data_IF_685410375970
#
_entry.id   IF_685410375970
#
_cell.length_a   1.000
_cell.length_b   1.000
_cell.length_c   1.000
_cell.angle_alpha   90.00
_cell.angle_beta   90.00
_cell.angle_gamma   90.00
#
_symmetry.space_group_name_H-M   'P 1'
#
loop_
_entity.id
_entity.type
_entity.pdbx_description
1 polymer ?
#
# COMPACT_ATOMS: atom_id res chain seq x y z
N UNK A 1 -4.84 -44.68 -5.51
CA UNK A 1 -5.20 -44.08 -4.54
C UNK A 1 -4.61 -42.79 -4.19
N UNK A 2 -5.39 -41.61 -4.59
CA UNK A 2 -5.64 -40.55 -3.92
C UNK A 2 -6.88 -39.49 -4.96
N UNK A 3 -8.27 -39.56 -4.13
CA UNK A 3 -9.35 -39.27 -4.43
C UNK A 3 -9.43 -37.36 -4.80
N UNK A 4 -9.33 -36.76 -5.73
CA UNK A 4 -9.53 -35.51 -6.10
C UNK A 4 -11.00 -34.70 -6.23
N UNK A 5 -11.67 -34.01 -5.03
CA UNK A 5 -13.45 -34.12 -5.00
C UNK A 5 -13.30 -32.84 -6.52
N UNK A 6 -14.32 -33.41 -7.27
CA UNK A 6 -14.82 -32.51 -7.91
C UNK A 6 -15.72 -32.02 -7.82
N UNK A 7 -15.18 -30.68 -7.43
CA UNK A 7 -16.56 -29.65 -6.73
C UNK A 7 -16.68 -28.84 -8.50
N UNK A 8 -17.81 -29.11 -8.62
CA UNK A 8 -18.81 -28.35 -9.80
C UNK A 8 -19.42 -27.51 -9.04
N UNK A 9 -18.54 -26.35 -10.01
CA UNK A 9 -19.23 -24.69 -9.58
C UNK A 9 -20.56 -24.11 -10.12
N UNK A 10 -21.19 -23.35 -9.68
CA UNK A 10 -23.04 -23.07 -10.36
C UNK A 10 -21.94 -22.01 -11.53
N UNK A 11 -22.57 -21.94 -12.31
CA UNK A 11 -21.93 -21.05 -13.64
C UNK A 11 -22.90 -19.53 -13.69
N UNK A 12 -23.94 -19.45 -12.38
CA UNK A 12 -24.16 -18.27 -12.12
C UNK A 12 -22.90 -17.30 -11.46
N UNK A 13 -22.15 -18.08 -10.62
CA UNK A 13 -21.37 -17.52 -9.69
C UNK A 13 -19.98 -16.58 -10.67
N UNK A 14 -20.09 -17.34 -12.32
CA UNK A 14 -18.93 -17.07 -12.77
C UNK A 14 -18.95 -15.45 -13.19
N UNK A 15 -20.19 -14.73 -13.42
CA UNK A 15 -20.64 -14.06 -13.87
C UNK A 15 -20.84 -12.35 -13.03
N UNK A 16 -20.34 -12.65 -11.41
CA UNK A 16 -20.60 -12.32 -10.48
C UNK A 16 -18.79 -11.62 -10.35
N UNK A 17 -18.09 -12.71 -10.79
CA UNK A 17 -16.49 -11.80 -10.32
C UNK A 17 -16.27 -12.68 -9.02
N UNK A 18 -17.49 -13.37 -8.67
CA UNK A 18 -16.96 -13.66 -7.00
C UNK A 18 -15.79 -15.00 -6.87
N UNK A 19 -15.32 -15.06 -8.10
CA UNK A 19 -14.49 -16.29 -8.44
C UNK A 19 -13.39 -15.60 -8.32
N UNK A 20 -12.94 -14.41 -9.10
CA UNK A 20 -11.93 -13.86 -8.49
C UNK A 20 -11.26 -13.27 -7.43
N UNK A 21 -12.57 -13.07 -7.07
CA UNK A 21 -11.75 -12.67 -5.35
C UNK A 21 -11.17 -13.67 -4.61
N UNK A 22 -12.25 -14.67 -4.57
CA UNK A 22 -11.39 -15.86 -3.79
C UNK A 22 -10.14 -16.61 -4.77
N UNK A 23 -9.93 -16.55 -5.66
CA UNK A 23 -8.28 -16.52 -6.54
C UNK A 23 -7.52 -15.59 -6.01
N UNK A 24 -8.04 -14.11 -5.81
CA UNK A 24 -7.43 -13.12 -4.98
C UNK A 24 -7.05 -13.64 -4.10
N UNK A 25 -7.69 -13.70 -3.04
CA UNK A 25 -7.62 -13.90 -1.42
C UNK A 25 -6.58 -15.48 -0.99
N UNK A 26 -6.52 -16.70 -2.26
CA UNK A 26 -6.13 -17.52 -1.89
C UNK A 26 -4.72 -17.37 -2.84
N UNK A 27 -4.17 -16.46 -3.79
CA UNK A 27 -3.38 -16.21 -3.94
C UNK A 27 -2.05 -15.28 -2.92
N UNK A 28 -3.11 -14.50 -2.40
CA UNK A 28 -2.39 -13.61 -1.44
C UNK A 28 -1.83 -13.89 0.16
N UNK A 29 -3.03 -15.37 1.06
CA UNK A 29 -2.38 -15.53 1.73
C UNK A 29 -1.13 -17.27 1.74
N UNK A 30 -0.76 -17.80 0.27
CA UNK A 30 0.09 -18.18 -0.15
C UNK A 30 1.74 -17.59 -0.20
N UNK A 31 1.74 -16.42 -0.13
CA UNK A 31 2.63 -14.95 -0.33
C UNK A 31 3.24 -14.45 1.02
N UNK A 32 3.00 -15.01 1.94
CA UNK A 32 3.11 -13.75 3.11
C UNK A 32 2.71 -12.36 3.07
N UNK A 33 1.51 -12.01 2.98
CA UNK A 33 0.95 -10.80 2.83
C UNK A 33 0.91 -10.52 4.10
N UNK A 34 2.44 -9.12 4.24
CA UNK A 34 1.78 -8.27 5.69
C UNK A 34 1.01 -6.75 5.01
N UNK A 35 -0.17 -6.50 5.88
CA UNK A 35 -1.01 -5.59 5.33
C UNK A 35 -0.44 -4.38 5.84
N UNK A 36 -0.49 -3.43 4.99
CA UNK A 36 -0.05 -2.11 5.16
C UNK A 36 -1.30 -1.55 6.24
N UNK A 37 -1.04 -1.19 7.67
CA UNK A 37 -2.05 -0.63 8.81
C UNK A 37 -1.96 0.64 8.57
N UNK A 38 -3.19 1.61 9.18
CA UNK A 38 -3.61 3.00 9.17
C UNK A 38 -2.18 3.83 10.13
N UNK A 39 -1.96 4.75 9.25
CA UNK A 39 -0.92 5.54 9.04
C UNK A 39 -0.88 6.20 11.36
N UNK A 40 0.59 5.34 11.84
CA UNK A 40 0.74 5.67 13.39
C UNK A 40 0.08 4.27 14.16
N UNK A 41 -0.08 3.67 13.07
CA UNK A 41 -0.91 2.06 14.03
C UNK A 41 0.87 1.66 14.93
N UNK A 42 0.57 0.72 15.91
CA UNK A 42 1.34 0.25 16.79
C UNK A 42 1.38 -0.98 16.77
N UNK A 43 2.25 -1.57 15.21
CA UNK A 43 2.53 -2.59 14.83
C UNK A 43 2.52 -4.00 16.04
N UNK A 44 2.91 -3.80 17.29
CA UNK A 44 3.56 -4.70 17.93
C UNK A 44 2.25 -4.92 18.73
N UNK A 45 1.15 -4.40 19.01
CA UNK A 45 0.30 -4.40 19.84
C UNK A 45 -1.25 -4.38 19.08
N UNK A 46 -1.21 -4.26 17.38
CA UNK A 46 -2.07 -3.72 17.38
C UNK A 46 -3.25 -4.53 17.03
N UNK A 47 -3.07 -6.52 16.61
CA UNK A 47 -3.46 -7.11 16.70
C UNK A 47 -3.82 -7.45 17.74
N UNK A 48 -3.95 -6.92 19.39
CA UNK A 48 -4.33 -7.17 20.51
C UNK A 48 -5.22 -6.60 20.81
N UNK A 49 -5.13 -5.07 20.40
CA UNK A 49 -5.74 -3.73 20.98
C UNK A 49 -6.95 -3.66 20.07
N UNK A 50 -6.65 -3.97 18.58
CA UNK A 50 -7.67 -3.55 17.72
C UNK A 50 -8.92 -4.41 18.13
N UNK A 51 -10.01 -3.71 18.19
CA UNK A 51 -11.38 -4.92 18.15
C UNK A 51 -12.18 -4.72 17.13
N UNK A 52 -11.66 -4.16 15.56
CA UNK A 52 -12.08 -4.45 14.44
C UNK A 52 -13.73 -3.91 13.84
N UNK A 53 -13.98 -2.89 14.96
CA UNK A 53 -14.73 -2.03 15.01
C UNK A 53 -14.73 -1.00 13.28
N UNK A 54 -14.39 -0.97 12.73
CA UNK A 54 -14.51 -0.35 11.51
C UNK A 54 -14.48 1.28 11.72
N UNK A 55 -14.63 2.08 12.95
CA UNK A 55 -15.01 3.89 12.86
C UNK A 55 -13.35 4.38 11.74
N UNK A 56 -12.44 3.67 12.31
CA UNK A 56 -11.38 4.10 11.05
C UNK A 56 -11.66 4.44 9.97
N UNK A 57 -12.23 3.24 9.32
CA UNK A 57 -12.78 2.96 7.82
C UNK A 57 -13.58 3.76 7.63
N UNK A 58 -14.77 4.45 8.36
CA UNK A 58 -15.74 5.76 8.65
C UNK A 58 -15.08 6.53 8.08
N UNK A 59 -14.09 6.88 9.14
CA UNK A 59 -13.64 8.04 9.46
C UNK A 59 -12.73 9.11 7.83
N UNK A 60 -12.14 7.50 7.21
CA UNK A 60 -11.35 7.77 6.68
C UNK A 60 -11.97 8.17 5.09
N UNK A 61 -11.93 9.95 4.93
CA UNK A 61 -12.19 10.85 3.80
C UNK A 61 -11.68 10.41 2.79
N UNK A 62 -10.46 9.51 2.31
CA UNK A 62 -9.95 9.37 1.01
C UNK A 62 -10.33 8.00 0.75
N UNK A 63 -10.67 7.50 1.92
CA UNK A 63 -11.68 6.09 1.88
C UNK A 63 -10.66 4.81 1.18
N UNK A 64 -9.62 5.12 1.95
CA UNK A 64 -7.74 4.23 1.53
C UNK A 64 -7.96 3.49 2.75
N UNK A 65 -9.03 3.29 3.59
CA UNK A 65 -8.84 2.37 4.25
C UNK A 65 -9.88 1.63 4.00
N UNK A 66 -9.45 0.01 4.25
CA UNK A 66 -10.24 -0.97 3.91
C UNK A 66 -10.27 -2.17 5.13
N UNK A 67 -11.48 -2.89 4.88
CA UNK A 67 -11.37 -3.30 5.63
C UNK A 67 -11.29 -5.34 5.20
N UNK A 68 -9.63 -5.66 6.42
CA UNK A 68 -8.90 -6.74 5.80
C UNK A 68 -9.32 -7.90 5.69
N UNK A 69 -9.01 -8.87 5.30
CA UNK A 69 -8.86 -10.74 4.89
C UNK A 69 -9.05 -11.26 6.28
N UNK A 70 -8.87 -10.47 7.63
CA UNK A 70 -8.60 -10.85 8.79
C UNK A 70 -9.79 -10.21 9.58
N UNK A 71 -10.57 -9.44 9.04
CA UNK A 71 -11.59 -8.01 9.39
C UNK A 71 -10.87 -6.80 10.18
N UNK A 72 -9.75 -6.57 10.24
CA UNK A 72 -8.86 -5.50 10.72
C UNK A 72 -8.49 -4.80 9.25
N UNK A 73 -8.20 -2.73 9.91
CA UNK A 73 -8.31 -2.46 9.02
C UNK A 73 -6.99 -2.15 8.12
N UNK A 74 -6.72 -2.14 6.89
CA UNK A 74 -5.53 -1.90 5.91
C UNK A 74 -5.75 -0.63 5.03
N UNK A 75 -4.48 -0.61 4.61
CA UNK A 75 -4.51 0.38 3.56
C UNK A 75 -4.61 -0.06 2.53
N UNK A 76 -5.22 0.24 1.65
CA UNK A 76 -5.46 0.08 -0.55
C UNK A 76 -4.96 1.40 -0.90
N UNK A 77 -3.76 1.75 -1.89
CA UNK A 77 -3.52 2.76 -2.29
C UNK A 77 -3.91 2.86 -3.62
N UNK A 78 -4.73 1.43 -4.37
CA UNK A 78 -5.51 1.34 -5.49
C UNK A 78 -6.28 2.51 -5.38
N UNK A 79 -7.28 3.17 -3.91
CA UNK A 79 -8.23 4.12 -4.02
C UNK A 79 -7.64 5.30 -3.65
N UNK A 80 -6.09 5.56 -3.71
CA UNK A 80 -6.28 6.88 -3.70
C UNK A 80 -5.11 6.82 -2.06
N UNK A 81 -4.72 8.59 -2.02
CA UNK A 81 -3.81 8.05 -0.52
C UNK A 81 -3.94 9.08 0.22
N UNK A 82 -3.06 8.79 1.52
CA UNK A 82 -3.37 9.50 2.63
C UNK A 82 -2.62 10.78 2.80
N UNK A 83 -4.00 11.74 3.54
CA UNK A 83 -3.37 13.04 3.36
C UNK A 83 -3.53 13.33 4.83
N UNK A 84 -3.12 12.55 5.90
CA UNK A 84 -2.65 12.65 7.34
C UNK A 84 -3.82 13.15 8.57
N UNK A 85 -4.83 13.10 7.82
CA UNK A 85 -5.88 14.60 8.60
C UNK A 85 -6.17 13.42 10.42
N UNK A 86 -5.61 12.53 10.33
CA UNK A 86 -5.42 12.10 11.90
C UNK A 86 -6.82 11.92 12.43
N UNK A 87 -8.32 11.69 11.14
CA UNK A 87 -9.63 11.24 11.51
C UNK A 87 -9.89 9.86 12.27
N UNK A 88 -8.70 9.18 11.43
CA UNK A 88 -8.74 7.42 11.58
C UNK A 88 -8.00 7.51 13.44
N UNK A 89 -7.02 8.26 13.61
CA UNK A 89 -6.81 7.96 15.15
C UNK A 89 -8.18 8.74 16.23
N UNK A 90 -8.40 9.77 15.98
CA UNK A 90 -9.30 10.77 16.47
C UNK A 90 -10.65 9.70 16.36
N UNK A 91 -11.04 9.01 16.21
CA UNK A 91 -12.17 7.98 15.86
C UNK A 91 -12.04 6.86 16.26
N UNK A 92 -10.80 6.52 16.87
CA UNK A 92 -10.64 5.07 17.27
C UNK A 92 -10.90 5.31 18.86
N UNK A 93 -11.50 4.28 19.75
CA UNK A 93 -11.49 4.25 21.07
C UNK A 93 -10.44 3.29 21.61
N UNK A 94 -9.62 2.60 20.89
CA UNK A 94 -8.62 1.19 21.15
C UNK A 94 -7.10 2.19 21.22
N UNK A 95 -6.63 2.02 22.43
CA UNK A 95 -4.96 2.22 22.40
C UNK A 95 -4.18 1.72 21.13
N UNK A 96 -4.56 1.57 19.61
CA UNK A 96 -3.84 1.24 18.74
C UNK A 96 -2.69 1.69 17.91
N UNK A 97 -2.86 3.10 17.90
CA UNK A 97 -2.21 4.38 17.33
C UNK A 97 -0.85 4.83 18.58
N UNK A 98 0.46 5.18 17.60
CA UNK A 98 1.17 5.84 18.27
C UNK A 98 0.79 7.35 18.13
N UNK A 99 2.29 8.28 18.89
CA UNK A 99 1.32 9.88 18.85
C UNK A 99 1.76 10.02 17.84
N UNK A 100 1.18 11.54 17.14
CA UNK A 100 0.84 11.55 15.62
C UNK A 100 1.91 12.21 15.12
N UNK A 101 2.66 12.91 16.31
CA UNK A 101 3.99 13.40 16.32
C UNK A 101 5.21 12.74 15.82
N UNK A 102 5.24 11.74 15.97
CA UNK A 102 5.99 10.37 15.29
C UNK A 102 5.69 10.14 13.41
N UNK A 103 6.25 9.34 13.12
CA UNK A 103 6.53 9.14 11.80
C UNK A 103 5.27 7.97 11.31
N UNK A 104 3.95 8.54 10.28
CA UNK A 104 3.31 7.86 10.26
C UNK A 104 3.39 6.46 10.05
N UNK A 105 4.14 6.09 8.95
CA UNK A 105 4.65 4.91 8.21
C UNK A 105 6.00 4.90 8.48
N UNK A 106 6.60 3.77 8.05
CA UNK A 106 8.48 3.45 7.98
C UNK A 106 8.63 2.88 6.34
N UNK A 107 7.75 2.57 5.63
CA UNK A 107 7.69 1.42 4.47
C UNK A 107 7.47 3.15 3.62
N UNK A 108 8.73 2.59 2.33
CA UNK A 108 8.86 3.73 1.65
C UNK A 108 8.47 2.80 0.16
N UNK A 109 8.37 3.69 -1.05
CA UNK A 109 8.56 3.49 -2.11
C UNK A 109 9.49 3.04 -3.26
N UNK A 110 9.30 2.01 -4.31
CA UNK A 110 10.64 1.72 -5.07
C UNK A 110 9.89 1.77 -6.38
N UNK A 111 10.85 2.04 -7.54
CA UNK A 111 10.18 2.62 -8.81
C UNK A 111 11.02 1.20 -9.74
N UNK A 112 9.81 0.44 -9.92
CA UNK A 112 10.31 -1.23 -10.89
C UNK A 112 10.37 -0.89 -12.04
N UNK A 113 10.75 -1.61 -13.05
CA UNK A 113 11.34 -2.05 -14.21
C UNK A 113 10.15 -1.16 -15.08
N UNK A 114 9.12 -0.90 -15.10
CA UNK A 114 8.20 -0.88 -15.87
C UNK A 114 7.60 0.94 -15.80
N UNK A 115 8.64 1.47 -14.98
CA UNK A 115 8.24 3.18 -15.12
C UNK A 115 8.91 3.83 -16.33
N UNK A 116 8.18 4.04 -17.46
CA UNK A 116 8.23 4.88 -18.19
C UNK A 116 9.21 5.21 -18.05
N UNK A 117 10.20 6.33 -17.50
CA UNK A 117 11.43 7.05 -17.94
C UNK A 117 12.79 6.18 -17.69
N UNK A 118 12.33 4.90 -17.26
CA UNK A 118 13.31 3.88 -17.39
C UNK A 118 13.59 3.21 -18.79
N UNK A 119 12.28 3.19 -19.48
CA UNK A 119 11.85 2.71 -20.59
C UNK A 119 12.45 3.89 -21.36
N UNK A 120 13.06 4.85 -21.46
CA UNK A 120 13.06 5.84 -22.30
C UNK A 120 12.10 6.82 -22.69
N UNK A 121 10.92 7.37 -21.85
CA UNK A 121 9.61 7.80 -22.15
C UNK A 121 9.89 9.12 -20.85
N UNK A 122 9.42 10.12 -21.35
CA UNK A 122 9.49 11.31 -20.11
C UNK A 122 8.20 11.18 -19.84
N UNK A 123 8.19 11.33 -18.46
CA UNK A 123 6.94 11.29 -17.30
C UNK A 123 7.49 11.74 -16.21
N UNK A 124 6.83 12.62 -15.34
CA UNK A 124 7.29 13.58 -14.27
C UNK A 124 5.91 13.50 -13.30
N UNK A 125 4.81 12.12 -13.95
CA UNK A 125 3.68 12.52 -13.32
C UNK A 125 3.74 12.12 -11.43
N UNK A 126 4.81 11.39 -11.19
CA UNK A 126 5.01 10.97 -9.83
C UNK A 126 5.12 12.17 -8.86
N UNK A 127 6.63 12.74 -9.47
CA UNK A 127 7.24 13.76 -8.98
C UNK A 127 6.12 14.97 -8.60
N UNK A 128 5.55 15.47 -9.92
CA UNK A 128 4.45 16.31 -9.66
C UNK A 128 3.29 16.11 -8.83
N UNK A 129 3.10 15.26 -8.29
CA UNK A 129 2.05 14.18 -7.13
C UNK A 129 3.03 14.51 -6.10
N UNK A 130 3.96 14.44 -5.91
CA UNK A 130 4.85 14.28 -4.55
C UNK A 130 5.37 15.83 -3.15
N UNK A 131 4.47 15.87 -2.99
CA UNK A 131 4.60 17.41 -2.06
C UNK A 131 6.07 17.39 -1.37
N UNK A 132 6.44 15.93 -0.29
CA UNK A 132 7.45 15.81 -0.04
C UNK A 132 8.77 15.82 -1.29
N UNK A 133 8.50 16.33 -2.31
CA UNK A 133 9.26 16.25 -2.76
C UNK A 133 10.42 15.19 -3.24
N UNK A 134 10.56 14.04 -3.04
CA UNK A 134 10.80 12.77 -3.20
C UNK A 134 11.25 11.97 -4.51
N UNK A 135 10.67 12.03 -5.53
CA UNK A 135 11.00 12.04 -6.60
C UNK A 135 11.14 13.04 -7.69
N UNK A 136 12.41 13.51 -7.92
CA UNK A 136 12.57 14.84 -8.83
C UNK A 136 13.45 14.36 -10.09
N UNK A 137 13.35 15.39 -10.98
CA UNK A 137 14.04 14.90 -12.36
C UNK A 137 14.67 16.04 -12.58
N UNK A 138 15.80 15.60 -12.68
CA UNK A 138 17.14 16.72 -13.77
C UNK A 138 16.97 16.80 -15.12
N UNK A 139 17.14 17.79 -15.48
CA UNK A 139 17.33 17.68 -17.00
C UNK A 139 18.77 17.04 -17.45
N UNK A 140 18.84 16.24 -18.57
CA UNK A 140 19.97 15.45 -19.22
C UNK A 140 20.32 16.36 -20.40
N UNK A 141 21.24 16.69 -21.01
CA UNK A 141 21.58 17.09 -22.24
C UNK A 141 21.44 16.02 -23.44
N UNK A 142 20.05 15.99 -24.68
CA UNK A 142 20.25 15.06 -25.76
C UNK A 142 19.47 14.15 -25.25
N UNK A 143 18.66 13.92 -23.88
CA UNK A 143 17.91 12.61 -23.47
C UNK A 143 17.30 13.29 -22.58
N UNK A 144 16.52 11.92 -21.77
CA UNK A 144 15.64 12.22 -20.99
C UNK A 144 16.05 12.26 -19.91
N UNK A 145 14.47 13.51 -18.64
CA UNK A 145 15.44 13.66 -17.61
C UNK A 145 16.24 12.45 -16.38
N UNK A 146 16.72 12.59 -15.60
CA UNK A 146 17.87 11.64 -14.59
C UNK A 146 16.41 11.59 -13.55
N UNK A 147 16.07 10.71 -12.78
CA UNK A 147 15.37 10.67 -11.92
C UNK A 147 15.79 10.60 -10.80
N UNK A 148 15.94 11.22 -9.53
CA UNK A 148 16.87 11.45 -8.29
C UNK A 148 15.71 11.13 -7.43
N UNK A 149 15.91 10.18 -6.35
CA UNK A 149 14.94 9.98 -5.24
C UNK A 149 15.46 9.98 -4.23
N UNK A 150 15.14 11.01 -3.26
CA UNK A 150 15.43 11.02 -1.61
C UNK A 150 13.99 10.80 -0.60
N UNK A 151 14.26 9.64 -0.35
CA UNK A 151 13.81 8.37 0.43
C UNK A 151 13.48 8.34 2.01
N UNK A 152 14.33 9.37 2.51
CA UNK A 152 14.49 9.75 3.78
C UNK A 152 12.91 10.48 3.76
N UNK A 153 12.97 11.36 3.27
CA UNK A 153 11.95 12.73 3.43
C UNK A 153 10.18 11.94 2.47
N UNK A 154 10.05 10.66 2.01
CA UNK A 154 8.96 9.75 2.09
C UNK A 154 8.43 9.57 2.76
N UNK A 155 7.33 9.79 3.09
CA UNK A 155 6.55 10.07 4.65
C UNK A 155 5.48 8.38 4.36
N UNK A 156 5.60 7.75 2.58
CA UNK A 156 4.92 6.79 2.84
C UNK A 156 3.29 7.14 2.09
N UNK A 157 2.91 8.07 2.24
CA UNK A 157 1.34 8.69 1.43
C UNK A 157 0.71 7.93 0.76
N UNK A 158 1.58 7.78 -0.38
CA UNK A 158 1.18 7.09 -1.57
C UNK A 158 0.59 7.48 -2.70
N UNK A 159 0.65 9.12 -2.40
CA UNK A 159 0.27 9.60 -3.47
C UNK A 159 0.57 9.67 -5.36
N UNK A 160 2.10 9.41 -4.83
CA UNK A 160 2.89 8.65 -6.01
C UNK A 160 2.23 7.43 -6.94
N UNK A 161 1.57 6.39 -6.08
CA UNK A 161 1.35 5.23 -6.57
C UNK A 161 -0.41 5.56 -7.66
N UNK A 162 -1.09 6.09 -6.97
CA UNK A 162 -2.56 6.37 -7.93
C UNK A 162 -2.17 7.23 -9.23
N UNK A 163 -1.14 8.22 -9.43
CA UNK A 163 -0.95 9.10 -10.65
C UNK A 163 0.15 8.06 -11.74
N UNK A 164 0.69 7.40 -11.29
CA UNK A 164 1.48 6.39 -12.22
C UNK A 164 1.00 5.77 -13.44
N UNK A 165 0.92 5.97 -14.29
CA UNK A 165 0.15 5.74 -15.87
C UNK A 165 0.29 3.72 -15.70
N UNK A 166 1.94 3.38 -15.43
CA UNK A 166 2.03 2.05 -15.63
C UNK A 166 2.13 1.00 -14.05
N UNK A 167 1.58 1.52 -13.38
CA UNK A 167 1.39 0.96 -12.17
C UNK A 167 3.36 0.45 -11.57
N UNK A 168 4.04 1.46 -11.63
CA UNK A 168 5.59 1.21 -11.68
C UNK A 168 6.02 1.22 -10.40
N UNK A 169 5.25 2.31 -9.35
CA UNK A 169 5.82 2.41 -8.08
C UNK A 169 5.19 1.38 -7.40
N UNK A 170 5.66 0.62 -6.45
CA UNK A 170 5.24 0.27 -4.88
C UNK A 170 5.66 0.50 -3.93
N UNK A 171 5.08 -0.11 -2.92
CA UNK A 171 5.58 0.53 -1.21
C UNK A 171 6.36 -0.71 -1.18
N UNK A 172 7.67 -0.54 -0.71
CA UNK A 172 8.99 -1.74 -0.02
C UNK A 172 8.07 -1.57 1.67
N UNK A 173 7.57 -2.75 2.05
CA UNK A 173 7.29 -2.78 3.67
C UNK A 173 8.35 -2.70 3.90
N UNK A 174 8.89 -2.79 5.23
CA UNK A 174 10.15 -2.73 6.12
C UNK A 174 10.18 -3.94 6.11
N UNK A 175 11.36 -4.33 5.06
CA UNK A 175 12.37 -5.48 5.73
C UNK A 175 12.64 -5.96 6.71
N UNK A 176 12.70 -6.18 7.39
CA UNK A 176 12.76 -6.20 8.51
C UNK A 176 14.94 -7.26 8.08
N UNK A 177 16.13 -6.62 8.86
CA UNK A 177 17.39 -7.10 8.19
C UNK A 177 17.52 -8.61 8.86
N UNK A 178 16.77 -9.16 8.10
CA UNK A 178 17.55 -10.64 8.49
C UNK A 178 18.68 -10.34 8.20
N UNK A 179 19.71 -10.67 8.87
CA UNK A 179 21.31 -10.84 8.13
C UNK A 179 22.13 -11.30 7.03
N UNK A 180 22.09 -10.77 5.74
CA UNK A 180 23.15 -10.75 5.25
C UNK A 180 24.58 -10.30 5.74
N UNK A 181 24.96 -11.28 6.58
CA UNK A 181 26.53 -10.66 7.24
C UNK A 181 27.19 -12.16 6.58
N UNK A 182 27.92 -11.84 5.27
CA UNK A 182 29.31 -13.00 5.17
C UNK A 182 28.73 -14.62 4.83
#
# INVERSE_FOLDING_TARGET
MTDYPNQSLPRRSFLRGQFLDSLKSQKVSQQGYEPIRPPWANLANFLEKCTACGNCIQACETQIIVKGAAGYPEIDFSRGECTFCEKCVHSCEAEVFRAVSEQPWSHKIEIQAGCLLKLGTECRSCGDSCEMRVIRFRPSLGGIAEMVLNLESCNGCGACLSVCPTSAIKIQPLQTQANRDE
#
